data_IF_082006109634
#
_entry.id   IF_082006109634
#
_cell.length_a   1.000
_cell.length_b   1.000
_cell.length_c   1.000
_cell.angle_alpha   90.00
_cell.angle_beta   90.00
_cell.angle_gamma   90.00
#
_symmetry.space_group_name_H-M   'P 1'
#
loop_
_entity.id
_entity.type
_entity.pdbx_description
1 polymer ?
#
# COMPACT_ATOMS: atom_id res chain seq x y z
N UNK A 1 -6.51 34.59 74.60
CA UNK A 1 -5.82 33.73 73.89
C UNK A 1 -6.11 32.34 73.16
N UNK A 2 -7.33 31.83 73.58
CA UNK A 2 -8.18 30.79 73.11
C UNK A 2 -8.54 31.63 71.56
N UNK A 3 -9.34 32.50 71.19
CA UNK A 3 -9.46 33.05 70.07
C UNK A 3 -8.67 32.90 68.80
N UNK A 4 -7.34 33.21 68.96
CA UNK A 4 -6.39 33.37 68.29
C UNK A 4 -5.81 31.63 67.80
N UNK A 5 -5.81 30.69 68.94
CA UNK A 5 -5.86 29.20 68.16
C UNK A 5 -6.75 29.10 67.26
N UNK A 6 -7.85 29.40 67.92
CA UNK A 6 -9.12 28.96 66.88
C UNK A 6 -9.09 29.52 65.59
N UNK A 7 -8.95 30.85 65.45
CA UNK A 7 -8.19 30.97 63.72
C UNK A 7 -7.17 30.55 63.84
N UNK A 8 -6.11 30.10 64.31
CA UNK A 8 -5.04 29.20 63.88
C UNK A 8 -5.11 27.69 62.92
N UNK A 9 -6.46 27.47 64.02
CA UNK A 9 -7.02 26.43 63.28
C UNK A 9 -8.12 26.17 62.47
N UNK A 10 -8.87 27.05 61.81
CA UNK A 10 -9.81 27.43 60.86
C UNK A 10 -8.38 27.98 59.78
N UNK A 11 -7.64 28.61 59.72
CA UNK A 11 -7.17 28.69 58.18
C UNK A 11 -5.35 27.77 57.91
N UNK A 12 -5.28 26.60 58.99
CA UNK A 12 -4.57 25.70 58.78
C UNK A 12 -5.63 24.49 58.62
N UNK A 13 -6.93 24.29 58.87
CA UNK A 13 -8.10 24.07 58.03
C UNK A 13 -8.46 23.83 56.48
N UNK A 14 -8.68 25.18 56.15
CA UNK A 14 -8.51 25.80 55.17
C UNK A 14 -7.40 26.06 54.25
N UNK A 15 -6.26 25.88 54.50
CA UNK A 15 -5.01 25.73 53.65
C UNK A 15 -4.83 23.97 53.71
N UNK A 16 -5.50 22.83 54.42
CA UNK A 16 -5.51 21.91 53.70
C UNK A 16 -6.73 21.07 53.21
N UNK A 17 -7.46 22.43 52.86
CA UNK A 17 -8.84 22.05 51.72
C UNK A 17 -8.24 22.86 50.39
N UNK A 18 -7.05 23.71 50.48
CA UNK A 18 -6.97 24.19 48.86
C UNK A 18 -5.13 23.91 49.04
N UNK A 19 -5.43 22.79 49.32
CA UNK A 19 -4.31 21.93 48.52
C UNK A 19 -4.17 21.41 47.24
N UNK A 20 -3.45 22.52 45.93
CA UNK A 20 -3.51 22.66 44.71
C UNK A 20 -2.80 21.46 43.95
N UNK A 21 -1.79 20.82 44.80
CA UNK A 21 -1.04 19.42 44.37
C UNK A 21 -1.48 18.27 43.94
N UNK A 22 -2.94 18.70 44.58
CA UNK A 22 -3.97 16.53 44.07
C UNK A 22 -5.00 16.77 43.03
N UNK A 23 -4.83 18.62 42.71
CA UNK A 23 -5.66 18.16 41.77
C UNK A 23 -5.06 17.79 39.75
N UNK A 24 -3.79 17.73 40.05
CA UNK A 24 -2.44 17.66 38.69
C UNK A 24 -2.49 16.23 38.95
N UNK A 25 -2.58 15.03 39.60
CA UNK A 25 -2.75 13.51 39.74
C UNK A 25 -4.01 13.80 38.34
N UNK A 26 -5.32 13.53 38.99
CA UNK A 26 -6.49 13.23 38.31
C UNK A 26 -6.63 14.29 37.30
N UNK A 27 -6.26 15.31 36.76
CA UNK A 27 -6.42 16.40 35.62
C UNK A 27 -5.25 15.43 34.81
N UNK A 28 -4.16 15.11 35.04
CA UNK A 28 -3.20 13.97 33.83
C UNK A 28 -3.61 12.83 33.53
N UNK A 29 -4.91 11.72 35.03
CA UNK A 29 -5.63 11.13 34.48
C UNK A 29 -6.67 11.31 33.61
N UNK A 30 -6.82 12.37 33.38
CA UNK A 30 -7.94 12.19 32.44
C UNK A 30 -7.81 12.85 31.27
N UNK A 31 -6.84 13.71 30.98
CA UNK A 31 -5.66 13.98 29.83
C UNK A 31 -5.07 12.45 29.18
N UNK A 32 -4.87 11.19 30.14
CA UNK A 32 -4.19 10.45 29.58
C UNK A 32 -5.43 9.69 29.31
N UNK A 33 -6.57 9.47 30.02
CA UNK A 33 -7.62 8.64 29.60
C UNK A 33 -8.23 9.42 28.12
N UNK A 34 -8.48 10.67 27.73
CA UNK A 34 -8.63 11.15 26.77
C UNK A 34 -7.59 10.52 25.51
N UNK A 35 -6.27 11.18 25.55
CA UNK A 35 -5.04 10.67 24.33
C UNK A 35 -5.23 8.93 24.44
N UNK A 36 -5.54 8.36 25.28
CA UNK A 36 -5.72 6.96 25.03
C UNK A 36 -7.02 6.41 24.49
N UNK A 37 -7.90 7.30 24.59
CA UNK A 37 -9.24 6.41 23.63
C UNK A 37 -9.09 7.22 21.92
N UNK A 38 -8.40 8.48 22.21
CA UNK A 38 -7.88 8.65 20.63
C UNK A 38 -7.37 7.94 19.84
N UNK A 39 -6.07 7.79 20.90
CA UNK A 39 -5.22 6.74 20.67
C UNK A 39 -5.84 5.18 19.46
N UNK A 40 -6.24 4.53 20.59
CA UNK A 40 -7.27 3.38 20.00
C UNK A 40 -7.90 3.70 18.91
N UNK A 41 -9.02 4.92 18.69
CA UNK A 41 -9.59 4.91 17.39
C UNK A 41 -8.77 5.12 16.06
N UNK A 42 -7.88 6.17 16.53
CA UNK A 42 -6.59 5.82 15.33
C UNK A 42 -6.12 4.70 14.76
N UNK A 43 -5.85 3.87 16.01
CA UNK A 43 -5.58 2.60 15.46
C UNK A 43 -6.01 1.29 14.77
N UNK A 44 -7.56 1.58 15.10
CA UNK A 44 -8.28 0.75 14.18
C UNK A 44 -8.33 1.33 12.76
N UNK A 45 -8.31 2.87 12.34
CA UNK A 45 -8.81 2.99 11.06
C UNK A 45 -7.63 3.00 9.95
N UNK A 46 -6.22 2.76 10.91
CA UNK A 46 -5.00 2.16 9.74
C UNK A 46 -4.98 0.80 9.04
N UNK A 47 -5.23 0.28 9.84
CA UNK A 47 -5.01 -1.15 8.35
C UNK A 47 -5.66 -1.15 7.65
N UNK A 48 -6.86 -0.56 7.09
CA UNK A 48 -7.44 -0.87 5.91
C UNK A 48 -6.48 0.11 4.66
N UNK A 49 -6.10 1.35 5.08
CA UNK A 49 -5.42 2.48 4.29
C UNK A 49 -4.38 1.59 3.88
N UNK A 50 -3.59 0.88 4.46
CA UNK A 50 -2.38 0.28 4.22
C UNK A 50 -2.58 -0.83 2.88
N UNK A 51 -3.43 -1.39 3.00
CA UNK A 51 -3.62 -3.12 2.39
C UNK A 51 -3.99 -2.42 0.56
N UNK A 52 -5.07 -1.17 0.80
CA UNK A 52 -5.20 -0.70 -0.30
C UNK A 52 -4.73 -0.01 -1.21
N UNK A 53 -3.85 1.09 -0.76
CA UNK A 53 -2.36 1.34 -0.97
C UNK A 53 -1.47 0.39 -1.49
N UNK A 54 -1.34 -0.75 -1.35
CA UNK A 54 -0.11 -1.44 -1.46
C UNK A 54 -0.68 -1.87 -3.13
N UNK A 55 -2.23 -2.48 -3.13
CA UNK A 55 -2.14 -2.44 -4.59
C UNK A 55 -2.44 -2.22 -5.90
N UNK A 56 -3.06 -0.66 -5.44
CA UNK A 56 -2.61 0.40 -6.31
C UNK A 56 -1.05 1.18 -6.59
N UNK A 57 -0.30 1.05 -5.85
CA UNK A 57 0.82 1.34 -5.87
C UNK A 57 1.49 0.60 -7.04
N UNK A 58 0.97 -0.69 -6.67
CA UNK A 58 1.69 -2.10 -7.32
C UNK A 58 1.03 -2.02 -9.23
N UNK A 59 -0.35 -1.67 -9.01
CA UNK A 59 -1.03 -1.30 -10.59
C UNK A 59 -0.04 -0.47 -11.06
N UNK A 60 0.41 0.48 -10.68
CA UNK A 60 0.61 1.68 -11.07
C UNK A 60 2.48 2.11 -11.62
N UNK A 61 2.94 0.46 -10.85
CA UNK A 61 4.47 0.11 -11.37
C UNK A 61 4.30 -0.58 -12.25
N UNK A 62 3.46 -1.51 -12.26
CA UNK A 62 3.11 -2.08 -13.63
C UNK A 62 2.68 -2.04 -14.62
N UNK A 63 1.69 -1.04 -14.97
CA UNK A 63 1.59 0.18 -15.74
C UNK A 63 2.64 1.10 -16.57
N UNK A 64 3.49 1.39 -15.67
CA UNK A 64 4.88 2.16 -16.09
C UNK A 64 5.85 1.17 -16.29
N UNK A 65 6.03 0.27 -16.06
CA UNK A 65 6.77 -1.13 -16.36
C UNK A 65 6.44 -1.75 -17.80
N UNK A 66 5.23 -1.61 -18.14
CA UNK A 66 5.00 -1.97 -19.31
C UNK A 66 5.07 -1.24 -19.90
N UNK A 67 4.57 -0.16 -20.37
CA UNK A 67 5.16 1.49 -20.87
C UNK A 67 6.12 1.64 -21.67
N UNK A 68 7.18 1.56 -20.10
CA UNK A 68 8.61 1.50 -20.01
C UNK A 68 8.92 -0.04 -21.11
N UNK A 69 8.12 -1.08 -21.63
CA UNK A 69 8.67 -1.72 -21.94
C UNK A 69 8.45 -1.77 -23.33
N UNK A 70 7.38 -1.23 -23.95
CA UNK A 70 7.15 -0.54 -25.18
C UNK A 70 7.54 -0.12 -25.61
N UNK A 71 7.98 1.48 -25.27
CA UNK A 71 8.65 2.36 -25.66
C UNK A 71 10.55 1.75 -26.04
N UNK A 72 10.99 0.72 -25.16
CA UNK A 72 12.28 0.03 -24.86
C UNK A 72 12.58 -0.65 -26.13
N UNK A 73 11.48 -1.89 -26.41
CA UNK A 73 10.79 -2.60 -27.60
C UNK A 73 10.96 -1.63 -29.04
N UNK A 74 9.63 -0.64 -29.16
CA UNK A 74 10.24 0.35 -30.28
C UNK A 74 11.59 0.97 -29.72
N UNK A 75 12.51 1.72 -29.61
CA UNK A 75 13.48 1.86 -29.59
C UNK A 75 14.57 1.40 -29.97
N UNK A 76 14.70 -0.40 -29.52
CA UNK A 76 15.78 -0.92 -30.17
C UNK A 76 15.40 -1.65 -30.93
N UNK A 77 13.92 -1.42 -31.24
CA UNK A 77 13.66 -3.10 -32.13
C UNK A 77 13.75 -4.17 -31.84
N UNK A 78 13.52 -4.31 -30.52
CA UNK A 78 13.26 -5.80 -30.23
C UNK A 78 12.67 -6.72 -29.33
N UNK A 79 12.79 -7.41 -29.22
CA UNK A 79 11.98 -8.21 -28.34
C UNK A 79 11.52 -8.26 -26.49
N UNK A 80 10.57 -7.41 -26.50
CA UNK A 80 10.85 -7.49 -24.84
C UNK A 80 9.67 -8.60 -23.86
N UNK A 81 10.21 -9.61 -23.06
CA UNK A 81 9.36 -10.35 -22.64
C UNK A 81 9.40 -9.98 -20.82
N UNK A 82 7.52 -10.37 -20.66
CA UNK A 82 7.23 -10.12 -19.45
C UNK A 82 6.72 -11.07 -19.04
N UNK A 83 8.02 -12.02 -17.80
CA UNK A 83 7.56 -13.19 -17.53
C UNK A 83 6.88 -13.12 -15.82
N UNK A 84 5.62 -14.29 -15.47
CA UNK A 84 5.27 -13.72 -14.13
C UNK A 84 5.23 -15.51 -13.75
N UNK A 85 5.80 -14.69 -12.22
CA UNK A 85 5.98 -16.02 -11.38
C UNK A 85 4.96 -15.75 -10.24
N UNK A 86 3.98 -15.87 -10.12
CA UNK A 86 3.07 -15.95 -8.82
C UNK A 86 3.64 -17.13 -7.41
N UNK A 87 4.02 -18.05 -8.07
CA UNK A 87 4.45 -18.64 -6.54
C UNK A 87 5.77 -18.01 -5.76
N UNK A 88 6.52 -17.96 -6.55
CA UNK A 88 7.67 -16.91 -6.07
C UNK A 88 7.46 -15.33 -5.78
N UNK A 89 6.06 -14.75 -6.15
CA UNK A 89 5.67 -13.85 -5.98
C UNK A 89 6.47 -12.68 -6.53
N UNK A 90 7.12 -12.76 -7.61
CA UNK A 90 7.96 -11.81 -8.00
C UNK A 90 7.52 -11.80 -10.02
N UNK A 91 7.85 -10.68 -11.01
CA UNK A 91 7.81 -11.12 -12.48
C UNK A 91 9.49 -10.60 -13.13
N UNK A 92 9.39 -10.67 -14.00
CA UNK A 92 10.63 -10.22 -14.78
C UNK A 92 10.26 -9.79 -15.88
N UNK A 93 11.14 -8.84 -16.52
CA UNK A 93 10.95 -7.93 -17.65
C UNK A 93 12.53 -8.72 -18.43
N UNK A 94 12.65 -9.21 -19.23
CA UNK A 94 13.67 -9.77 -20.06
C UNK A 94 13.73 -8.41 -20.92
N UNK A 95 14.95 -7.40 -21.64
CA UNK A 95 14.84 -7.08 -23.13
C UNK A 95 16.06 -7.43 -24.02
N UNK A 96 16.43 -7.11 -24.68
CA UNK A 96 17.82 -7.69 -25.67
C UNK A 96 17.89 -9.29 -25.85
N UNK A 97 16.86 -9.52 -26.46
CA UNK A 97 16.41 -10.98 -26.24
C UNK A 97 17.08 -12.12 -25.75
N UNK A 98 17.00 -13.38 -26.13
CA UNK A 98 17.33 -14.88 -25.29
C UNK A 98 18.88 -14.66 -24.68
N UNK A 99 19.61 -14.20 -25.35
CA UNK A 99 20.91 -14.25 -24.81
C UNK A 99 21.96 -13.72 -24.71
N UNK A 100 21.44 -11.85 -24.69
CA UNK A 100 22.17 -10.65 -24.10
C UNK A 100 21.09 -9.45 -23.60
N UNK A 101 20.30 -10.41 -23.23
CA UNK A 101 19.48 -9.33 -22.28
C UNK A 101 19.84 -8.98 -20.89
N UNK A 102 19.44 -7.45 -20.80
CA UNK A 102 19.04 -7.13 -19.03
C UNK A 102 17.85 -7.51 -18.50
N UNK A 103 17.60 -8.11 -17.56
CA UNK A 103 16.77 -8.83 -16.90
C UNK A 103 16.42 -7.72 -15.59
N UNK A 104 15.21 -7.33 -15.90
CA UNK A 104 14.86 -6.23 -14.34
C UNK A 104 13.83 -7.44 -13.89
N UNK A 105 13.91 -7.22 -12.59
CA UNK A 105 13.02 -8.50 -11.45
C UNK A 105 12.18 -7.51 -10.04
N UNK A 106 11.29 -7.38 -10.36
CA UNK A 106 10.38 -6.96 -9.65
C UNK A 106 9.77 -7.72 -8.76
N UNK A 107 9.59 -7.86 -7.31
CA UNK A 107 8.85 -8.65 -6.68
C UNK A 107 7.27 -7.72 -6.00
N UNK A 108 6.62 -8.64 -5.23
CA UNK A 108 5.48 -7.50 -5.35
C UNK A 108 4.85 -8.36 -4.02
N UNK A 109 3.79 -8.00 -2.78
CA UNK A 109 3.70 -8.37 -1.66
C UNK A 109 2.85 -9.80 -1.58
N UNK A 110 2.76 -10.48 -0.41
CA UNK A 110 1.86 -12.24 -0.96
C UNK A 110 0.93 -11.92 -0.57
N UNK A 111 0.44 -10.59 -0.08
CA UNK A 111 -1.37 -10.55 -0.41
C UNK A 111 -1.93 -10.24 -1.74
N UNK A 112 -0.74 -10.14 -2.66
CA UNK A 112 -1.12 -10.16 -3.83
C UNK A 112 -0.96 -11.52 -4.60
N UNK A 113 -2.05 -11.42 -5.68
CA UNK A 113 -2.03 -12.68 -5.92
C UNK A 113 -2.28 -12.18 -8.31
N UNK A 114 -1.30 -12.99 -9.32
CA UNK A 114 -1.32 -12.78 -10.43
C UNK A 114 -1.62 -14.17 -10.95
N UNK A 115 -2.70 -13.95 -11.51
CA UNK A 115 -3.30 -14.75 -12.43
C UNK A 115 -3.40 -14.44 -14.35
N UNK A 116 -3.00 -15.23 -14.94
CA UNK A 116 -2.83 -14.97 -16.34
C UNK A 116 -3.81 -16.15 -16.82
N UNK A 117 -4.71 -15.85 -17.45
CA UNK A 117 -6.04 -15.93 -17.88
C UNK A 117 -6.43 -16.20 -19.49
N UNK A 118 -5.55 -15.71 -20.44
CA UNK A 118 -5.53 -16.33 -21.78
C UNK A 118 -3.74 -16.79 -22.24
N UNK A 119 -2.95 -16.19 -21.10
CA UNK A 119 -1.62 -16.52 -21.46
C UNK A 119 -0.74 -17.32 -20.58
N UNK A 120 0.35 -17.69 -21.48
CA UNK A 120 0.82 -18.76 -20.47
C UNK A 120 1.39 -17.62 -19.85
N UNK A 121 2.22 -18.04 -19.00
CA UNK A 121 2.97 -16.88 -17.44
C UNK A 121 4.32 -16.17 -18.59
N UNK A 122 3.90 -15.67 -19.74
CA UNK A 122 4.45 -14.77 -20.06
C UNK A 122 3.65 -13.79 -20.93
N UNK A 123 3.96 -12.50 -21.19
CA UNK A 123 3.56 -11.41 -22.08
C UNK A 123 4.98 -11.01 -22.85
N UNK A 124 4.84 -10.99 -24.13
CA UNK A 124 5.76 -10.56 -24.92
C UNK A 124 5.00 -9.74 -25.99
N UNK A 125 6.35 -8.29 -26.12
CA UNK A 125 5.89 -6.96 -26.73
C UNK A 125 7.37 -7.01 -28.34
N UNK A 126 7.03 -6.94 -28.74
CA UNK A 126 7.52 -6.63 -30.65
C UNK A 126 8.21 -5.60 -30.75
N UNK A 127 9.00 -5.71 -31.42
CA UNK A 127 9.68 -4.17 -31.80
C UNK A 127 9.00 -2.67 -32.62
N UNK A 128 7.72 -3.64 -32.68
CA UNK A 128 6.65 -2.30 -33.32
C UNK A 128 6.06 -1.69 -31.77
N UNK A 129 6.68 -1.96 -30.75
CA UNK A 129 6.00 -1.90 -29.59
C UNK A 129 4.14 -2.55 -29.52
N UNK A 130 3.96 -3.48 -30.53
CA UNK A 130 2.84 -4.65 -30.16
C UNK A 130 2.99 -5.53 -29.26
N UNK A 131 1.68 -5.88 -28.38
CA UNK A 131 1.89 -6.51 -27.71
C UNK A 131 1.58 -8.24 -28.60
N UNK A 132 1.89 -9.12 -28.70
CA UNK A 132 2.71 -10.35 -29.57
C UNK A 132 0.90 -10.87 -29.95
N UNK A 133 0.48 -11.36 -28.40
CA UNK A 133 -0.59 -12.14 -28.32
C UNK A 133 -1.79 -11.38 -27.45
N UNK A 134 -2.94 -11.27 -27.51
CA UNK A 134 -4.05 -10.84 -26.72
C UNK A 134 -4.32 -11.56 -25.74
N UNK A 135 -4.93 -10.98 -24.89
CA UNK A 135 -5.06 -11.79 -23.60
C UNK A 135 -5.66 -10.97 -22.13
N UNK A 136 -5.88 -11.83 -21.04
CA UNK A 136 -5.68 -10.62 -19.75
C UNK A 136 -4.85 -11.16 -18.71
N UNK A 137 -4.38 -10.09 -17.88
CA UNK A 137 -3.87 -10.84 -16.25
C UNK A 137 -4.89 -10.35 -15.69
N UNK A 138 -5.25 -11.22 -14.38
CA UNK A 138 -6.01 -10.81 -13.20
C UNK A 138 -5.53 -10.73 -11.83
N UNK A 139 -5.28 -9.26 -11.14
CA UNK A 139 -4.47 -9.07 -10.38
C UNK A 139 -5.41 -9.15 -8.90
N UNK A 140 -5.41 -9.69 -7.88
CA UNK A 140 -6.53 -10.23 -7.35
C UNK A 140 -5.72 -10.20 -5.66
N UNK A 141 -6.34 -9.13 -5.03
CA UNK A 141 -5.63 -8.85 -3.29
C UNK A 141 -7.17 -9.14 -2.28
N UNK A 142 -7.25 -9.21 -1.10
CA UNK A 142 -7.85 -9.88 -0.11
C UNK A 142 -9.88 -8.84 -0.63
N UNK A 143 -9.79 -8.08 -1.25
CA UNK A 143 -11.04 -7.13 -0.93
C UNK A 143 -10.84 -6.52 -2.63
N UNK A 144 -10.20 -6.89 -3.08
CA UNK A 144 -10.37 -5.75 -4.45
C UNK A 144 -9.32 -6.80 -6.05
N UNK A 145 -10.21 -7.09 -7.02
CA UNK A 145 -9.98 -7.56 -8.25
C UNK A 145 -9.35 -6.57 -9.52
N UNK A 146 -8.62 -6.74 -10.02
CA UNK A 146 -8.41 -5.69 -11.19
C UNK A 146 -7.91 -6.56 -12.62
N UNK A 147 -8.43 -6.34 -13.31
CA UNK A 147 -8.08 -6.91 -14.70
C UNK A 147 -7.51 -6.26 -15.19
N UNK A 148 -6.27 -6.60 -15.89
CA UNK A 148 -5.34 -5.78 -16.90
C UNK A 148 -5.89 -6.39 -18.55
N UNK A 149 -5.79 -5.92 -19.23
CA UNK A 149 -6.49 -6.21 -20.30
C UNK A 149 -5.86 -5.77 -21.84
N UNK A 150 -5.07 -6.31 -23.08
CA UNK A 150 -3.91 -6.59 -23.47
C UNK A 150 -4.69 -6.53 -24.92
N UNK A 151 -5.26 -5.76 -25.54
CA UNK A 151 -5.00 -5.84 -26.89
C UNK A 151 -4.52 -6.13 -28.24
N UNK A 152 -5.02 -7.25 -28.62
CA UNK A 152 -4.01 -7.10 -30.05
C UNK A 152 -4.18 -5.96 -31.56
N UNK A 153 -2.96 -5.11 -31.42
CA UNK A 153 -2.70 -4.37 -32.32
C UNK A 153 -2.89 -2.58 -31.49
N UNK A 154 -1.82 -1.77 -31.85
CA UNK A 154 -1.41 -0.87 -31.37
C UNK A 154 -1.07 -0.88 -30.15
N UNK A 155 -0.83 -1.65 -29.39
CA UNK A 155 -0.26 -1.27 -27.98
C UNK A 155 -1.08 -0.68 -27.09
N UNK A 156 -2.48 -1.09 -27.62
CA UNK A 156 -3.26 -1.01 -26.24
C UNK A 156 -3.77 -1.54 -25.31
N UNK A 157 -3.16 -1.32 -23.77
CA UNK A 157 -3.93 -2.19 -22.46
C UNK A 157 -5.25 -1.24 -21.79
N UNK A 158 -5.35 -1.63 -21.23
CA UNK A 158 -6.82 -1.32 -20.31
C UNK A 158 -6.45 -1.85 -18.51
N UNK A 159 -6.99 -0.78 -18.01
CA UNK A 159 -6.84 -1.90 -16.32
C UNK A 159 -8.56 -1.27 -15.65
N UNK A 160 -9.11 -1.98 -15.67
CA UNK A 160 -10.28 -2.51 -14.57
C UNK A 160 -10.49 -3.38 -13.62
N UNK A 161 -11.26 -2.18 -12.24
CA UNK A 161 -11.32 -2.93 -11.05
C UNK A 161 -12.75 -3.30 -11.62
N UNK A 162 -12.41 -4.77 -10.76
CA UNK A 162 -13.74 -5.63 -10.65
C UNK A 162 -14.25 -5.17 -9.64
N UNK A 163 -15.57 -5.34 -9.84
CA UNK A 163 -16.65 -5.02 -8.44
C UNK A 163 -16.34 -6.86 -7.76
N UNK A 164 -16.42 -6.96 -6.62
CA UNK A 164 -16.46 -8.46 -6.06
C UNK A 164 -17.69 -8.97 -6.15
#
# INVERSE_FOLDING_TARGET
MELCQLMNRLTKARKLLTNEDAYTLIEMLIVLSIISVLLTVSFFHITPVVSTRTINNMIEVLKSDILFSEQYAISHNEYVTLTINDPKKLYMIQTGGLFSGKSTIRRYDSNITIQTLNYGNTIRINGNGNIVKSGSIKIMSKNNIYRFVFLMGRGRFYVEKLEP
#
